data_IF_838573607030
#
_entry.id   IF_838573607030
#
_cell.length_a   1.000
_cell.length_b   1.000
_cell.length_c   1.000
_cell.angle_alpha   90.00
_cell.angle_beta   90.00
_cell.angle_gamma   90.00
#
_symmetry.space_group_name_H-M   'P 1'
#
loop_
_entity.id
_entity.type
_entity.pdbx_description
1 polymer ?
#
# COMPACT_ATOMS: atom_id res chain seq x y z
N UNK A 1 -0.82 -2.57 -12.23
CA UNK A 1 -2.02 -1.52 -11.06
C UNK A 1 -1.63 -0.28 -11.68
N UNK A 2 -1.03 0.69 -12.72
CA UNK A 2 -1.08 2.08 -12.85
C UNK A 2 -3.01 2.22 -13.65
N UNK A 3 -3.15 1.16 -14.44
CA UNK A 3 -4.16 1.52 -15.25
C UNK A 3 -5.55 1.45 -14.05
N UNK A 4 -5.09 1.03 -12.82
CA UNK A 4 -6.85 0.59 -11.93
C UNK A 4 -6.40 1.70 -11.04
N UNK A 5 -5.18 2.15 -10.73
CA UNK A 5 -5.19 3.88 -9.83
C UNK A 5 -6.04 5.02 -10.77
N UNK A 6 -5.84 4.85 -11.88
CA UNK A 6 -6.37 5.69 -12.80
C UNK A 6 -7.96 5.53 -12.78
N UNK A 7 -8.41 4.50 -13.07
CA UNK A 7 -9.68 4.49 -13.11
C UNK A 7 -10.48 4.58 -12.18
N UNK A 8 -9.57 4.37 -10.56
CA UNK A 8 -10.78 4.32 -9.58
C UNK A 8 -10.38 5.91 -9.18
N UNK A 9 -9.51 7.09 -9.65
CA UNK A 9 -9.78 8.58 -9.74
C UNK A 9 -10.65 8.68 -10.00
N UNK A 10 -10.52 8.46 -11.35
CA UNK A 10 -11.73 9.22 -12.70
C UNK A 10 -13.35 8.60 -12.15
N UNK A 11 -13.54 7.25 -11.72
CA UNK A 11 -14.90 6.89 -11.19
C UNK A 11 -14.93 7.75 -9.58
N UNK A 12 -14.27 7.38 -9.05
CA UNK A 12 -14.63 7.89 -7.55
C UNK A 12 -14.07 9.62 -6.79
N UNK A 13 -13.20 9.88 -7.93
CA UNK A 13 -12.75 11.05 -7.56
C UNK A 13 -11.56 11.30 -6.50
N UNK A 14 -11.20 12.69 -6.00
CA UNK A 14 -10.13 12.61 -5.27
C UNK A 14 -10.97 13.41 -4.30
N UNK A 15 -11.66 13.41 -3.30
CA UNK A 15 -12.14 14.08 -2.36
C UNK A 15 -11.18 13.89 -1.09
N UNK A 16 -10.52 14.85 -0.36
CA UNK A 16 -9.85 14.32 0.93
C UNK A 16 -10.54 14.34 1.76
N UNK A 17 -10.06 12.93 2.54
CA UNK A 17 -10.85 12.87 3.42
C UNK A 17 -12.38 11.63 3.41
N UNK A 18 -12.95 11.63 1.86
CA UNK A 18 -13.71 11.37 1.98
C UNK A 18 -14.03 9.97 0.71
N UNK A 19 -13.16 10.17 -0.59
CA UNK A 19 -13.08 9.08 -1.21
C UNK A 19 -11.32 8.90 -1.25
N UNK A 20 -10.48 9.51 -0.72
CA UNK A 20 -9.21 9.96 -0.97
C UNK A 20 -8.52 8.45 0.23
N UNK A 21 -7.98 7.70 -1.14
CA UNK A 21 -7.18 6.50 -0.45
C UNK A 21 -5.53 6.74 -0.52
N UNK A 22 -4.60 5.48 0.18
CA UNK A 22 -3.71 5.97 0.75
C UNK A 22 -3.05 5.85 -0.66
N UNK A 23 -3.00 5.42 -1.28
CA UNK A 23 -2.39 5.54 -2.69
C UNK A 23 -2.41 6.60 -3.21
N UNK A 24 -3.68 7.79 -3.18
CA UNK A 24 -3.74 9.01 -3.45
C UNK A 24 -3.22 9.92 -3.01
N UNK A 25 -3.56 9.91 -1.22
CA UNK A 25 -2.92 10.40 -0.59
C UNK A 25 -1.43 10.71 -0.37
N UNK A 26 -0.60 10.04 -1.12
CA UNK A 26 0.66 9.50 -1.32
C UNK A 26 1.20 10.60 -1.84
N UNK A 27 0.50 10.47 -3.56
CA UNK A 27 0.40 11.26 -4.56
C UNK A 27 0.50 12.75 -4.48
N UNK A 28 -0.34 13.25 -3.56
CA UNK A 28 -1.14 14.94 -3.32
C UNK A 28 0.35 15.16 -2.41
N UNK A 29 0.66 14.12 -1.20
CA UNK A 29 1.72 14.78 -0.57
C UNK A 29 3.24 14.96 -1.13
N UNK A 30 3.42 14.03 -2.19
CA UNK A 30 4.66 14.03 -3.28
C UNK A 30 4.40 15.53 -4.09
N UNK A 31 3.41 15.96 -4.83
CA UNK A 31 3.40 16.52 -5.76
C UNK A 31 2.79 18.58 -4.45
N UNK A 32 2.59 18.41 -3.40
CA UNK A 32 2.76 19.21 -2.73
C UNK A 32 4.05 19.71 -2.03
N UNK A 33 4.67 21.35 -2.33
CA UNK A 33 6.02 21.87 -1.85
C UNK A 33 5.71 21.95 -0.43
N UNK A 34 7.15 20.95 -0.27
CA UNK A 34 7.13 20.59 1.66
C UNK A 34 6.59 19.39 1.77
N UNK A 35 5.99 18.59 1.45
CA UNK A 35 5.31 17.56 1.69
C UNK A 35 6.07 15.91 2.05
N UNK A 36 7.36 16.43 1.52
CA UNK A 36 8.45 15.10 1.23
C UNK A 36 8.68 14.06 2.29
N UNK A 37 8.25 14.94 3.77
CA UNK A 37 8.63 14.55 4.79
C UNK A 37 7.50 13.35 5.14
N UNK A 38 6.70 13.33 4.76
CA UNK A 38 5.06 13.17 4.97
C UNK A 38 5.12 11.94 3.82
N UNK A 39 4.94 11.99 2.70
CA UNK A 39 5.24 11.10 1.37
C UNK A 39 6.03 10.16 1.85
N UNK A 40 7.85 10.48 2.35
CA UNK A 40 8.44 9.47 2.90
C UNK A 40 8.78 8.52 3.95
N UNK A 41 7.76 9.42 4.72
CA UNK A 41 6.85 8.49 6.15
C UNK A 41 5.89 7.35 5.51
N UNK A 42 4.80 8.11 4.81
CA UNK A 42 3.87 6.46 4.41
C UNK A 42 4.51 5.31 3.22
N UNK A 43 5.73 6.10 2.81
CA UNK A 43 6.35 5.63 1.64
C UNK A 43 7.14 3.67 2.66
N UNK A 44 8.12 4.23 3.91
CA UNK A 44 8.57 3.84 4.73
C UNK A 44 7.88 2.92 5.11
N UNK A 45 6.47 3.18 5.91
CA UNK A 45 5.58 2.38 6.38
C UNK A 45 4.58 1.23 5.13
N UNK A 46 4.58 1.49 3.95
CA UNK A 46 4.22 0.37 3.18
C UNK A 46 4.88 -0.32 2.89
N UNK A 47 6.01 -0.20 2.67
CA UNK A 47 7.36 -1.20 2.37
C UNK A 47 7.66 -1.86 3.80
N UNK A 48 7.67 -1.53 5.20
CA UNK A 48 7.61 -2.08 6.09
C UNK A 48 6.44 -3.21 6.46
N UNK A 49 5.25 -2.56 6.06
CA UNK A 49 3.84 -3.18 5.48
C UNK A 49 4.35 -5.00 4.65
N UNK A 50 4.93 -4.21 3.39
CA UNK A 50 5.13 -5.08 2.73
C UNK A 50 5.53 -6.72 2.81
N UNK A 51 6.95 -5.86 3.95
CA UNK A 51 7.64 -6.82 4.09
C UNK A 51 7.79 -8.06 5.44
N UNK A 52 6.10 -7.20 6.23
CA UNK A 52 5.68 -7.58 7.21
C UNK A 52 5.12 -9.03 6.64
N UNK A 53 3.63 -8.67 5.84
CA UNK A 53 2.94 -9.24 5.14
C UNK A 53 4.02 -10.86 4.35
N UNK A 54 5.12 -10.27 3.34
CA UNK A 54 5.66 -11.39 3.35
C UNK A 54 6.15 -12.27 4.07
N UNK A 55 7.11 -11.96 5.36
CA UNK A 55 7.43 -12.71 6.25
C UNK A 55 6.17 -13.43 7.37
N UNK A 56 5.02 -13.33 7.33
CA UNK A 56 3.89 -13.66 7.35
C UNK A 56 3.82 -14.60 6.60
N UNK A 57 3.50 -14.51 5.51
CA UNK A 57 3.02 -15.62 3.97
C UNK A 57 4.10 -16.77 4.12
N UNK A 58 5.78 -16.33 4.49
CA UNK A 58 6.60 -17.60 4.68
C UNK A 58 6.40 -18.25 6.09
N UNK A 59 6.27 -17.56 6.95
CA UNK A 59 5.66 -18.40 8.13
C UNK A 59 4.63 -19.91 7.83
N UNK A 60 3.54 -18.76 7.46
CA UNK A 60 2.12 -19.76 7.65
C UNK A 60 2.50 -20.77 6.24
N UNK A 61 3.21 -19.95 4.97
CA UNK A 61 3.56 -21.25 3.79
C UNK A 61 4.30 -22.43 4.43
N UNK A 62 5.76 -22.06 5.41
CA UNK A 62 6.38 -22.84 5.79
C UNK A 62 5.78 -24.26 7.19
N UNK A 63 4.61 -23.89 7.97
CA UNK A 63 3.62 -24.09 8.65
C UNK A 63 3.03 -25.24 8.03
N UNK A 64 2.06 -24.80 6.50
CA UNK A 64 1.08 -25.29 5.57
C UNK A 64 1.94 -26.34 4.98
N UNK A 65 3.68 -26.32 4.72
CA UNK A 65 4.00 -27.53 3.71
C UNK A 65 4.90 -28.20 4.90
N UNK A 66 4.80 -27.95 6.39
CA UNK A 66 5.08 -28.92 7.44
C UNK A 66 3.78 -30.14 7.21
N UNK A 67 2.76 -30.24 7.07
CA UNK A 67 1.80 -31.39 7.00
C UNK A 67 2.29 -32.25 5.97
N UNK A 68 3.95 -32.94 5.58
CA UNK A 68 3.52 -34.00 5.04
C UNK A 68 2.91 -35.23 5.96
N UNK A 69 1.64 -35.42 4.54
CA UNK A 69 1.00 -36.64 4.41
C UNK A 69 -0.33 -36.69 5.67
N UNK A 70 -1.27 -36.88 4.91
CA UNK A 70 -2.36 -38.60 4.93
C UNK A 70 -2.57 -38.73 3.59
#
# INVERSE_FOLDING_TARGET
SLGEFGATIILAGDIPGVTQTIPLAIYDYTNTPGGDSMALSLCLVSIALSFAVLLVNEAASRKLRQVPGR
#
